data_IF_536979727137
#
_entry.id   IF_536979727137
#
_cell.length_a   1.000
_cell.length_b   1.000
_cell.length_c   1.000
_cell.angle_alpha   90.00
_cell.angle_beta   90.00
_cell.angle_gamma   90.00
#
_symmetry.space_group_name_H-M   'P 1'
#
loop_
_entity.id
_entity.type
_entity.pdbx_description
1 polymer ?
#
# COMPACT_ATOMS: atom_id res chain seq x y z
N UNK A 1 35.77 -19.97 -31.44
CA UNK A 1 36.82 -20.27 -30.65
C UNK A 1 36.37 -21.40 -29.29
N UNK A 2 36.34 -22.65 -29.71
CA UNK A 2 35.61 -23.32 -28.32
C UNK A 2 36.60 -23.62 -27.49
N UNK A 3 36.08 -23.30 -26.00
CA UNK A 3 36.21 -23.45 -24.93
C UNK A 3 36.38 -24.53 -24.68
N UNK A 4 37.79 -25.71 -24.76
CA UNK A 4 37.46 -27.17 -24.75
C UNK A 4 37.73 -27.18 -23.05
N UNK A 5 36.42 -27.53 -22.60
CA UNK A 5 36.25 -28.04 -21.79
C UNK A 5 37.06 -29.27 -20.94
N UNK A 6 37.93 -29.17 -20.31
CA UNK A 6 38.80 -30.25 -20.24
C UNK A 6 38.29 -31.33 -19.51
N UNK A 7 38.47 -32.34 -20.27
CA UNK A 7 37.75 -33.87 -19.42
C UNK A 7 38.27 -34.28 -18.67
N UNK A 8 37.21 -33.95 -17.23
CA UNK A 8 37.95 -34.69 -16.04
C UNK A 8 38.58 -36.18 -16.25
N UNK A 9 40.03 -36.20 -15.88
CA UNK A 9 40.68 -37.38 -16.04
C UNK A 9 40.68 -38.39 -15.02
N UNK A 10 39.57 -39.32 -15.30
CA UNK A 10 39.19 -40.15 -14.75
C UNK A 10 40.24 -41.23 -13.69
N UNK A 11 41.20 -40.46 -13.96
CA UNK A 11 42.20 -41.68 -12.61
C UNK A 11 42.40 -40.35 -11.37
N UNK A 12 41.56 -39.17 -12.04
CA UNK A 12 41.60 -38.45 -10.42
C UNK A 12 40.21 -38.31 -9.68
N UNK A 13 39.64 -38.97 -9.90
CA UNK A 13 38.19 -39.10 -9.69
C UNK A 13 38.27 -40.24 -8.08
N UNK A 14 38.02 -39.62 -6.89
CA UNK A 14 37.94 -41.21 -5.60
C UNK A 14 37.96 -42.37 -6.54
N UNK A 15 38.51 -42.91 -6.02
CA UNK A 15 37.78 -44.43 -6.59
C UNK A 15 37.06 -45.01 -5.44
N UNK A 16 35.82 -45.68 -5.70
CA UNK A 16 35.04 -46.38 -4.50
C UNK A 16 35.64 -47.07 -4.75
N UNK A 17 35.96 -47.43 -3.07
CA UNK A 17 36.32 -48.52 -1.99
C UNK A 17 35.74 -50.33 -1.88
N UNK A 18 37.07 -50.81 -2.47
CA UNK A 18 36.41 -52.02 -3.09
C UNK A 18 35.92 -52.99 -2.22
N UNK A 19 35.59 -52.95 -1.17
CA UNK A 19 34.14 -52.93 -0.20
C UNK A 19 33.27 -52.29 -0.42
N UNK A 20 32.96 -51.69 -0.48
CA UNK A 20 31.90 -50.41 -0.51
C UNK A 20 30.55 -51.65 -1.17
N UNK A 21 30.40 -52.29 -2.13
CA UNK A 21 29.95 -53.09 -3.04
C UNK A 21 29.37 -54.28 -1.93
N UNK A 22 30.49 -54.62 -1.43
CA UNK A 22 30.15 -55.70 -0.39
C UNK A 22 29.23 -55.88 1.17
N UNK A 23 29.54 -54.12 1.49
CA UNK A 23 28.69 -53.73 2.48
C UNK A 23 27.49 -53.64 2.23
N UNK A 24 27.26 -52.60 0.82
CA UNK A 24 25.73 -52.65 0.50
C UNK A 24 25.29 -54.02 0.75
N UNK A 25 25.85 -54.73 -0.63
CA UNK A 25 24.83 -56.35 -0.32
C UNK A 25 24.71 -56.80 0.93
N UNK A 26 25.68 -56.53 1.86
CA UNK A 26 25.48 -56.77 3.68
C UNK A 26 24.34 -56.10 4.24
N UNK A 27 24.40 -54.64 3.80
CA UNK A 27 23.80 -54.04 4.40
C UNK A 27 22.34 -54.12 5.35
N UNK A 28 21.69 -54.69 6.44
CA UNK A 28 20.73 -55.12 6.45
C UNK A 28 20.41 -53.44 6.85
N UNK A 29 18.59 -52.85 6.47
CA UNK A 29 17.61 -51.96 6.80
C UNK A 29 17.39 -52.35 7.88
N UNK A 30 17.30 -53.37 8.82
CA UNK A 30 16.95 -53.75 9.60
C UNK A 30 17.68 -53.01 10.69
N UNK A 31 18.70 -52.56 10.39
CA UNK A 31 19.56 -52.07 11.43
C UNK A 31 19.39 -50.41 11.18
N UNK A 32 19.03 -50.04 10.72
CA UNK A 32 18.48 -48.41 10.30
C UNK A 32 17.35 -48.09 11.50
N UNK A 33 18.21 -46.50 12.02
CA UNK A 33 17.00 -46.85 13.02
C UNK A 33 15.49 -46.44 12.86
N UNK A 34 14.59 -46.91 13.46
CA UNK A 34 13.09 -46.59 13.29
C UNK A 34 12.83 -44.80 13.37
N UNK A 35 12.22 -44.06 12.44
CA UNK A 35 11.64 -43.09 11.90
C UNK A 35 10.29 -42.95 12.48
N UNK A 36 9.71 -42.54 13.41
CA UNK A 36 8.47 -41.78 13.94
C UNK A 36 7.61 -41.43 12.88
N UNK A 37 7.01 -41.58 12.23
CA UNK A 37 6.54 -40.52 11.20
C UNK A 37 4.70 -40.32 11.89
N UNK A 38 4.73 -39.22 12.44
CA UNK A 38 3.54 -39.21 12.67
C UNK A 38 2.13 -37.91 11.39
N UNK A 39 1.39 -39.09 11.39
CA UNK A 39 0.06 -38.61 10.28
C UNK A 39 -0.78 -38.12 11.19
N UNK A 40 -0.78 -36.51 11.25
CA UNK A 40 -1.77 -35.62 11.87
C UNK A 40 -3.12 -35.57 11.17
N UNK A 41 -3.96 -36.46 11.05
CA UNK A 41 -5.43 -36.85 10.65
C UNK A 41 -6.08 -36.57 12.11
N UNK A 42 -6.02 -34.43 12.62
CA UNK A 42 -6.34 -33.98 13.43
C UNK A 42 -8.27 -34.23 13.43
N UNK A 43 -9.29 -34.55 14.14
CA UNK A 43 -10.69 -34.61 13.65
C UNK A 43 -10.86 -33.07 14.40
N UNK A 44 -11.24 -32.44 13.45
CA UNK A 44 -12.43 -30.94 14.05
C UNK A 44 -12.86 -31.59 15.52
N UNK A 45 -12.41 -30.21 16.34
CA UNK A 45 -12.36 -30.20 17.99
C UNK A 45 -14.23 -29.74 17.76
N UNK A 46 -15.02 -30.08 19.07
CA UNK A 46 -16.29 -30.04 19.88
C UNK A 46 -16.17 -28.43 19.50
N UNK A 47 -15.14 -27.42 19.51
CA UNK A 47 -14.66 -25.73 19.86
C UNK A 47 -15.36 -25.55 18.12
N UNK A 48 -14.55 -26.46 17.02
CA UNK A 48 -14.64 -25.84 15.29
C UNK A 48 -16.23 -26.48 14.91
N UNK A 49 -16.72 -27.23 15.47
CA UNK A 49 -18.43 -27.73 15.24
C UNK A 49 -19.18 -26.99 15.92
N UNK A 50 -19.21 -26.39 17.11
CA UNK A 50 -20.04 -25.35 17.42
C UNK A 50 -19.56 -24.25 16.66
N UNK A 51 -18.26 -23.65 16.39
CA UNK A 51 -18.17 -21.90 15.81
C UNK A 51 -19.24 -22.60 14.10
N UNK A 52 -18.71 -23.60 13.68
CA UNK A 52 -19.22 -23.91 12.55
C UNK A 52 -20.74 -23.76 12.10
N UNK A 53 -21.67 -24.57 13.65
CA UNK A 53 -23.24 -24.31 13.68
C UNK A 53 -23.90 -23.21 13.95
N UNK A 54 -22.84 -22.29 14.94
CA UNK A 54 -23.31 -20.81 15.28
C UNK A 54 -23.40 -19.90 13.59
N UNK A 55 -22.46 -20.21 13.04
CA UNK A 55 -21.95 -19.43 11.90
C UNK A 55 -23.05 -19.50 10.92
N UNK A 56 -23.65 -21.19 10.48
CA UNK A 56 -24.35 -21.88 9.65
C UNK A 56 -26.02 -21.12 9.97
N UNK A 57 -25.98 -20.89 11.30
CA UNK A 57 -27.61 -20.59 12.12
C UNK A 57 -27.89 -19.33 11.58
N UNK A 58 -26.33 -18.25 11.57
CA UNK A 58 -27.10 -16.50 10.91
C UNK A 58 -26.66 -16.83 9.64
N UNK A 59 -26.23 -17.66 9.11
CA UNK A 59 -26.31 -17.45 7.48
C UNK A 59 -28.08 -17.87 7.06
N UNK A 60 -28.51 -19.22 7.37
CA UNK A 60 -29.87 -19.36 7.62
C UNK A 60 -30.67 -18.14 7.68
N UNK A 61 -30.64 -17.69 8.62
CA UNK A 61 -31.31 -16.70 9.32
C UNK A 61 -31.34 -15.68 8.48
N UNK A 62 -30.29 -14.82 7.68
CA UNK A 62 -30.01 -14.15 6.85
C UNK A 62 -30.69 -14.53 5.30
N UNK A 63 -30.48 -15.74 5.08
CA UNK A 63 -31.37 -16.36 3.89
C UNK A 63 -32.31 -16.59 3.47
N UNK A 64 -33.02 -16.85 4.76
CA UNK A 64 -34.66 -16.66 4.86
C UNK A 64 -35.13 -15.67 5.88
N UNK A 65 -34.54 -14.48 5.95
CA UNK A 65 -34.74 -12.97 6.39
C UNK A 65 -36.16 -12.15 5.00
N UNK A 66 -37.06 -12.22 6.01
CA UNK A 66 -38.85 -11.72 5.41
C UNK A 66 -38.39 -10.11 5.03
N UNK A 67 -37.67 -9.79 4.51
CA UNK A 67 -38.09 -7.82 4.44
C UNK A 67 -39.48 -6.79 4.43
N UNK A 68 -40.06 -8.24 4.34
CA UNK A 68 -41.72 -7.35 4.42
C UNK A 68 -42.48 -7.56 5.98
N UNK A 69 -41.60 -7.82 6.79
CA UNK A 69 -41.30 -7.84 8.04
C UNK A 69 -40.56 -6.47 8.86
N UNK A 70 -39.94 -5.77 7.82
CA UNK A 70 -39.70 -5.10 8.47
C UNK A 70 -40.48 -3.65 8.63
N UNK A 71 -40.27 -3.30 10.36
CA UNK A 71 -41.17 -2.28 10.28
C UNK A 71 -40.93 -0.95 9.61
N UNK A 72 -42.34 -0.07 9.22
CA UNK A 72 -41.91 1.15 8.16
C UNK A 72 -41.57 2.02 9.41
N UNK A 73 -40.38 2.76 8.46
CA UNK A 73 -39.85 3.89 9.07
C UNK A 73 -40.10 4.84 7.63
N UNK A 74 -40.15 6.17 8.23
CA UNK A 74 -40.65 7.00 8.02
C UNK A 74 -39.04 8.27 7.55
N UNK A 75 -38.37 8.11 6.73
CA UNK A 75 -36.65 8.86 6.34
C UNK A 75 -37.20 10.58 5.24
N UNK A 76 -37.11 11.44 6.88
CA UNK A 76 -36.62 12.27 6.36
C UNK A 76 -35.52 12.96 5.65
N UNK A 77 -35.47 12.95 4.56
CA UNK A 77 -34.21 13.13 3.83
C UNK A 77 -34.33 14.61 3.53
N UNK A 78 -33.50 15.74 4.36
CA UNK A 78 -33.24 17.07 3.64
C UNK A 78 -32.45 17.51 2.83
N UNK A 79 -32.98 17.77 1.64
CA UNK A 79 -32.27 18.40 1.01
C UNK A 79 -32.80 19.82 0.92
N UNK A 80 -32.19 21.21 1.61
CA UNK A 80 -32.29 22.62 1.52
C UNK A 80 -31.87 23.10 0.43
N UNK A 81 -32.85 23.72 -0.21
CA UNK A 81 -32.21 24.56 -1.30
C UNK A 81 -31.19 25.97 -0.58
N UNK A 82 -30.45 25.88 -1.32
CA UNK A 82 -29.06 27.16 -0.77
C UNK A 82 -30.23 28.54 -0.25
N UNK A 83 -29.41 28.79 0.77
CA UNK A 83 -30.66 30.01 1.12
C UNK A 83 -30.08 31.19 0.42
N UNK A 84 -31.20 33.00 0.41
CA UNK A 84 -30.46 33.98 -0.36
C UNK A 84 -29.54 34.15 0.20
N UNK A 85 -29.14 34.08 1.05
CA UNK A 85 -27.68 34.49 2.19
C UNK A 85 -26.49 33.54 1.18
N UNK A 86 -26.42 32.77 0.81
CA UNK A 86 -25.70 31.75 0.67
C UNK A 86 -25.52 32.22 -1.50
N UNK A 87 -26.86 32.38 -1.70
CA UNK A 87 -26.82 32.81 -3.07
C UNK A 87 -26.27 34.45 -3.17
N UNK A 88 -26.47 35.11 -2.85
CA UNK A 88 -26.04 36.28 -2.85
C UNK A 88 -24.39 36.66 -2.30
N UNK A 89 -23.70 35.71 -1.90
CA UNK A 89 -22.24 35.37 -1.48
C UNK A 89 -21.94 34.86 -2.63
N UNK A 90 -22.33 33.65 -3.08
CA UNK A 90 -21.40 33.47 -4.31
C UNK A 90 -21.81 34.14 -5.06
N UNK A 91 -22.53 34.80 -5.76
CA UNK A 91 -22.83 35.89 -6.57
C UNK A 91 -21.38 37.46 -6.48
N UNK A 92 -21.63 37.67 -5.45
CA UNK A 92 -20.65 38.52 -4.56
C UNK A 92 -19.61 38.01 -5.46
N UNK A 93 -19.08 37.04 -4.94
CA UNK A 93 -17.63 36.41 -5.22
C UNK A 93 -17.06 36.16 -6.91
N UNK A 94 -18.41 36.09 -7.93
CA UNK A 94 -18.33 35.22 -8.79
C UNK A 94 -18.15 36.91 -9.93
N UNK A 95 -18.82 37.85 -9.35
CA UNK A 95 -18.84 39.11 -9.76
C UNK A 95 -17.30 39.84 -9.52
N UNK A 96 -16.60 39.37 -8.01
CA UNK A 96 -15.16 40.18 -7.97
C UNK A 96 -14.54 38.89 -9.05
N UNK A 97 -14.53 37.95 -9.34
CA UNK A 97 -13.59 37.17 -9.96
C UNK A 97 -13.58 37.62 -11.88
N UNK A 98 -15.06 37.90 -12.31
CA UNK A 98 -15.49 38.58 -13.46
C UNK A 98 -14.98 40.07 -13.87
N UNK A 99 -14.69 40.64 -12.65
CA UNK A 99 -14.01 42.19 -12.60
C UNK A 99 -12.55 41.73 -12.66
N UNK A 100 -12.06 40.82 -11.79
CA UNK A 100 -10.35 40.82 -12.23
C UNK A 100 -10.13 40.35 -13.74
N UNK A 101 -10.87 39.48 -13.93
CA UNK A 101 -11.02 38.83 -15.15
C UNK A 101 -11.11 39.59 -16.59
N UNK A 102 -11.89 40.37 -16.38
CA UNK A 102 -12.25 41.30 -17.42
C UNK A 102 -11.41 42.67 -17.71
N UNK A 103 -10.35 42.98 -16.19
CA UNK A 103 -9.51 44.30 -15.77
C UNK A 103 -8.66 44.73 -17.20
N UNK A 104 -9.58 45.95 -18.04
CA UNK A 104 -8.21 46.02 -18.72
C UNK A 104 -6.96 46.96 -18.59
N UNK A 105 -6.11 46.44 -18.14
CA UNK A 105 -4.77 47.05 -18.05
C UNK A 105 -4.34 47.94 -18.08
N UNK A 106 -4.68 48.59 -19.60
CA UNK A 106 -4.44 50.14 -20.16
C UNK A 106 -5.24 51.16 -19.38
N UNK A 107 -6.28 50.80 -18.65
CA UNK A 107 -6.79 51.75 -17.70
C UNK A 107 -6.00 52.11 -16.79
N UNK A 108 -4.83 51.35 -16.35
CA UNK A 108 -3.59 51.69 -15.22
C UNK A 108 -3.44 52.90 -15.20
N UNK A 109 -3.08 54.07 -14.32
CA UNK A 109 -2.64 55.11 -14.38
C UNK A 109 -0.98 54.78 -14.75
N UNK A 110 -0.17 55.93 -15.13
CA UNK A 110 1.35 55.67 -15.28
C UNK A 110 1.83 55.92 -13.83
N UNK A 111 2.72 54.88 -13.07
CA UNK A 111 3.41 55.22 -12.41
C UNK A 111 4.45 55.00 -12.11
N UNK A 112 5.51 55.68 -11.70
CA UNK A 112 7.09 56.12 -12.18
C UNK A 112 7.45 55.47 -10.72
N UNK A 113 8.40 54.62 -11.16
CA UNK A 113 8.79 53.64 -9.64
C UNK A 113 10.62 54.01 -9.73
N UNK A 114 10.74 54.62 -8.31
CA UNK A 114 12.33 54.64 -8.30
C UNK A 114 12.72 53.55 -7.48
N UNK A 115 13.08 52.83 -8.11
CA UNK A 115 14.02 51.41 -7.08
C UNK A 115 15.30 52.16 -7.06
N UNK A 116 15.11 52.07 -5.62
CA UNK A 116 16.46 52.22 -4.77
C UNK A 116 17.37 51.19 -4.60
N UNK A 117 18.11 51.15 -5.37
CA UNK A 117 19.10 49.64 -5.33
C UNK A 117 20.87 50.21 -5.59
N UNK A 118 20.84 51.31 -4.45
CA UNK A 118 22.02 51.89 -4.19
C UNK A 118 23.07 50.94 -3.72
N UNK A 119 24.23 50.54 -4.48
CA UNK A 119 25.31 50.09 -4.01
C UNK A 119 26.11 50.87 -2.94
N UNK A 120 26.13 49.75 -1.56
CA UNK A 120 27.36 50.05 -0.11
C UNK A 120 27.84 51.18 -0.69
N UNK A 121 28.34 52.24 -0.24
CA UNK A 121 29.26 52.91 -0.43
C UNK A 121 30.44 52.52 0.01
N UNK A 122 31.70 52.88 -0.49
CA UNK A 122 32.94 52.30 0.09
C UNK A 122 33.24 52.09 2.04
N UNK A 123 32.52 53.48 2.55
CA UNK A 123 32.76 53.70 3.81
C UNK A 123 31.30 52.97 4.19
N UNK A 124 30.59 52.48 4.08
CA UNK A 124 29.79 51.61 4.75
C UNK A 124 30.26 50.08 4.76
N UNK A 125 30.82 49.75 3.45
CA UNK A 125 32.01 48.32 3.67
C UNK A 125 32.84 48.58 4.42
N UNK A 126 33.54 49.57 4.64
CA UNK A 126 34.86 49.81 5.59
C UNK A 126 34.16 49.72 6.66
N UNK A 127 33.17 50.41 7.43
CA UNK A 127 32.76 50.17 8.66
C UNK A 127 32.36 48.41 8.68
N UNK A 128 31.62 47.98 8.50
CA UNK A 128 30.96 46.49 8.51
C UNK A 128 32.20 45.53 8.55
N UNK A 129 33.42 45.63 7.88
CA UNK A 129 34.57 45.01 7.72
C UNK A 129 35.47 45.12 8.76
N UNK A 130 34.93 46.12 9.95
CA UNK A 130 35.52 46.40 11.16
C UNK A 130 34.88 46.07 12.09
N UNK A 131 33.33 45.81 12.32
CA UNK A 131 32.76 45.19 12.90
C UNK A 131 33.21 43.66 13.63
#
# INVERSE_FOLDING_TARGET
MEAAGQEPNLAQLPRVEPGLKSELESFRTETLAKADTQEKNCLPTAADVQSEKAQRSVIEGIEGFDASRLKHAETKEKNPLPDQEAIQAEKGVQRFIEGIESFDTSRLKHAETLEKNPLPTRETIEEEKRA
#
